data_IF_420284510309
#
_entry.id   IF_420284510309
#
_cell.length_a   1.000
_cell.length_b   1.000
_cell.length_c   1.000
_cell.angle_alpha   90.00
_cell.angle_beta   90.00
_cell.angle_gamma   90.00
#
_symmetry.space_group_name_H-M   'P 1'
#
loop_
_entity.id
_entity.type
_entity.pdbx_description
1 polymer ?
#
# COMPACT_ATOMS: atom_id res chain seq x y z
N UNK A 1 -34.33 -40.52 -17.00
CA UNK A 1 -33.44 -40.22 -15.93
C UNK A 1 -32.07 -39.57 -16.20
N UNK A 2 -31.91 -38.22 -16.65
CA UNK A 2 -30.52 -37.48 -16.63
C UNK A 2 -29.65 -37.47 -15.86
N UNK A 3 -28.47 -37.27 -15.71
CA UNK A 3 -27.34 -37.08 -14.50
C UNK A 3 -28.21 -35.58 -14.08
N UNK A 4 -28.14 -35.72 -13.17
CA UNK A 4 -28.62 -33.97 -11.99
C UNK A 4 -27.57 -33.48 -12.30
N UNK A 5 -27.14 -31.77 -11.91
CA UNK A 5 -26.13 -30.88 -12.19
C UNK A 5 -25.49 -31.27 -11.43
N UNK A 6 -24.37 -31.23 -11.49
CA UNK A 6 -23.00 -31.29 -10.51
C UNK A 6 -23.05 -30.25 -10.10
N UNK A 7 -22.18 -29.96 -8.75
CA UNK A 7 -22.08 -28.96 -7.73
C UNK A 7 -21.90 -27.72 -8.75
N UNK A 8 -22.83 -26.52 -8.90
CA UNK A 8 -22.61 -25.73 -9.52
C UNK A 8 -21.82 -24.76 -9.11
N UNK A 9 -20.43 -24.50 -9.68
CA UNK A 9 -19.49 -23.63 -9.32
C UNK A 9 -19.73 -22.57 -9.33
N UNK A 10 -20.67 -21.68 -8.13
CA UNK A 10 -21.21 -20.49 -8.57
C UNK A 10 -19.67 -19.30 -8.93
N UNK A 11 -20.39 -18.68 -10.02
CA UNK A 11 -19.32 -17.66 -10.35
C UNK A 11 -20.02 -16.25 -10.47
N UNK A 12 -18.93 -15.14 -9.80
CA UNK A 12 -19.41 -13.70 -9.99
C UNK A 12 -18.20 -12.77 -10.81
N UNK A 13 -18.90 -12.30 -11.46
CA UNK A 13 -18.01 -11.43 -12.52
C UNK A 13 -16.91 -10.15 -11.27
N UNK A 14 -15.66 -10.08 -11.46
CA UNK A 14 -14.78 -9.21 -10.59
C UNK A 14 -15.53 -7.83 -11.04
N UNK A 15 -15.63 -6.86 -9.62
CA UNK A 15 -16.01 -5.03 -10.13
C UNK A 15 -15.72 -5.01 -10.92
N UNK A 16 -13.88 -4.72 -10.90
CA UNK A 16 -13.17 -3.99 -11.14
C UNK A 16 -12.94 -4.41 -12.54
N UNK A 17 -13.05 -5.18 -12.98
CA UNK A 17 -12.54 -5.80 -14.32
C UNK A 17 -13.10 -7.08 -15.40
N UNK A 18 -14.66 -7.31 -14.93
CA UNK A 18 -15.37 -7.93 -15.26
C UNK A 18 -14.99 -9.62 -15.37
N UNK A 19 -13.55 -9.94 -15.08
CA UNK A 19 -12.95 -11.10 -15.20
C UNK A 19 -14.10 -12.02 -14.08
N UNK A 20 -14.60 -13.54 -14.64
CA UNK A 20 -15.24 -14.42 -13.73
C UNK A 20 -14.40 -14.96 -12.77
N UNK A 21 -14.95 -14.88 -11.40
CA UNK A 21 -13.98 -15.45 -10.55
C UNK A 21 -15.02 -16.93 -9.95
N UNK A 22 -14.30 -17.83 -9.96
CA UNK A 22 -14.93 -19.00 -9.36
C UNK A 22 -15.32 -18.69 -7.48
N UNK A 23 -16.34 -19.18 -7.14
CA UNK A 23 -16.84 -19.31 -5.81
C UNK A 23 -16.74 -20.50 -5.25
N UNK A 24 -15.86 -20.38 -3.81
CA UNK A 24 -15.85 -21.83 -2.78
C UNK A 24 -17.70 -22.08 -2.58
N UNK A 25 -17.64 -23.42 -2.01
CA UNK A 25 -18.40 -23.78 -1.87
C UNK A 25 -19.45 -22.99 -0.39
N UNK A 26 -18.67 -22.11 0.09
CA UNK A 26 -19.13 -21.34 1.07
C UNK A 26 -19.57 -19.59 0.29
N UNK A 27 -19.42 -19.99 -0.81
CA UNK A 27 -19.81 -18.35 -1.27
C UNK A 27 -18.83 -17.46 -1.78
N UNK A 28 -19.19 -16.13 -1.23
CA UNK A 28 -18.44 -14.76 -1.72
C UNK A 28 -17.48 -14.98 -0.03
N UNK A 29 -18.65 -15.36 1.11
CA UNK A 29 -17.85 -14.88 2.60
C UNK A 29 -16.39 -15.80 2.59
N UNK A 30 -16.34 -17.11 1.89
CA UNK A 30 -15.59 -17.97 1.86
C UNK A 30 -14.02 -18.03 1.01
N UNK A 31 -14.47 -16.44 0.66
CA UNK A 31 -12.98 -16.31 -0.64
C UNK A 31 -12.16 -16.25 0.66
N UNK A 32 -10.66 -15.74 0.15
CA UNK A 32 -9.45 -16.19 1.06
C UNK A 32 -9.34 -14.66 1.43
N UNK A 33 -9.12 -14.32 2.63
CA UNK A 33 -8.89 -13.08 3.28
C UNK A 33 -7.13 -12.87 2.50
N UNK A 34 -7.23 -11.42 2.26
CA UNK A 34 -5.59 -11.20 1.77
C UNK A 34 -5.17 -10.28 3.30
N UNK A 35 -4.58 -11.38 3.95
CA UNK A 35 -3.89 -10.90 5.30
C UNK A 35 -2.89 -10.02 5.03
N UNK A 36 -1.64 -9.99 4.35
CA UNK A 36 -1.00 -8.53 3.88
C UNK A 36 -1.84 -7.56 3.81
N UNK A 37 -2.75 -7.29 3.18
CA UNK A 37 -3.17 -5.91 2.87
C UNK A 37 -3.67 -5.52 4.21
N UNK A 38 -4.56 -6.26 5.22
CA UNK A 38 -4.82 -6.23 6.63
C UNK A 38 -4.07 -5.59 6.96
N UNK A 39 -2.72 -6.15 7.48
CA UNK A 39 -1.56 -6.10 7.99
C UNK A 39 -0.85 -4.69 7.70
N UNK A 40 -1.03 -4.59 6.58
CA UNK A 40 -0.13 -3.11 5.93
C UNK A 40 -1.39 -1.56 6.37
N UNK A 41 -2.42 -2.25 6.09
CA UNK A 41 -3.56 -0.74 6.98
C UNK A 41 -3.59 -1.02 8.39
N UNK A 42 -3.08 -1.92 9.16
CA UNK A 42 -2.65 -2.00 10.42
C UNK A 42 -2.15 -0.87 10.74
N UNK A 43 -0.15 -0.89 10.16
CA UNK A 43 0.25 -0.19 10.31
C UNK A 43 0.29 1.16 9.90
N UNK A 44 -0.69 1.64 8.61
CA UNK A 44 -0.64 2.60 8.15
C UNK A 44 -1.94 3.59 9.49
N UNK A 45 -2.38 2.66 9.97
CA UNK A 45 -3.78 3.31 11.03
C UNK A 45 -2.78 3.67 12.29
N UNK A 46 -2.09 2.72 13.02
CA UNK A 46 -1.61 2.75 14.08
C UNK A 46 -0.07 4.16 14.10
N UNK A 47 0.26 4.11 12.91
CA UNK A 47 1.23 5.13 12.08
C UNK A 47 0.66 6.54 12.10
N UNK A 48 -0.74 6.90 11.64
CA UNK A 48 -1.74 7.80 11.85
C UNK A 48 -1.93 8.02 13.52
N UNK A 49 -2.56 7.08 14.37
CA UNK A 49 -2.63 7.29 15.53
C UNK A 49 -1.46 7.63 16.73
N UNK A 50 -0.73 7.58 16.35
CA UNK A 50 1.11 8.09 16.91
C UNK A 50 0.93 9.32 16.95
N UNK A 51 0.32 10.04 16.02
CA UNK A 51 0.61 11.29 16.54
C UNK A 51 -0.02 12.54 17.04
N UNK A 52 -0.77 12.12 17.89
CA UNK A 52 -2.35 13.08 18.17
C UNK A 52 -1.92 13.43 20.00
N UNK A 53 -1.54 12.21 20.61
CA UNK A 53 -1.19 12.10 21.79
C UNK A 53 0.34 12.63 22.48
N UNK A 54 1.19 13.48 22.11
CA UNK A 54 2.38 13.96 23.09
C UNK A 54 2.63 15.47 22.81
N UNK A 55 1.43 15.95 23.74
CA UNK A 55 1.89 17.51 23.51
C UNK A 55 1.42 18.09 25.17
N UNK A 56 1.97 17.75 26.22
CA UNK A 56 1.56 18.95 27.24
C UNK A 56 2.85 18.88 28.34
N UNK A 57 3.71 19.93 28.32
CA UNK A 57 4.45 20.17 28.99
C UNK A 57 5.98 19.77 28.68
N UNK A 58 6.91 20.45 27.99
CA UNK A 58 7.84 21.17 28.71
C UNK A 58 8.81 22.09 27.49
N UNK A 59 9.07 23.32 27.93
CA UNK A 59 9.70 24.60 27.70
C UNK A 59 11.01 24.19 26.00
N UNK A 60 10.43 24.94 24.90
CA UNK A 60 11.23 25.91 24.25
C UNK A 60 11.69 25.45 22.56
N UNK A 61 12.17 26.87 22.09
CA UNK A 61 12.06 25.90 20.23
C UNK A 61 13.03 25.88 19.52
N UNK A 62 13.14 24.31 19.17
CA UNK A 62 14.34 24.67 17.99
C UNK A 62 13.78 23.78 16.93
N UNK A 63 13.45 25.09 15.70
CA UNK A 63 12.45 25.06 14.40
C UNK A 63 14.31 23.76 13.65
N UNK A 64 13.94 22.53 13.66
CA UNK A 64 14.30 21.81 12.62
C UNK A 64 15.11 20.25 12.53
N UNK A 65 13.25 19.76 12.96
CA UNK A 65 13.38 18.51 12.97
C UNK A 65 11.80 17.71 12.68
N UNK A 66 11.54 18.01 11.25
CA UNK A 66 10.49 16.99 10.98
C UNK A 66 10.52 15.63 11.01
N UNK A 67 9.17 15.08 11.37
CA UNK A 67 9.11 14.11 11.99
C UNK A 67 8.86 13.51 10.53
N UNK A 68 9.05 13.43 9.50
CA UNK A 68 9.09 13.22 8.27
C UNK A 68 10.10 12.79 7.66
N UNK A 69 10.91 11.73 8.66
CA UNK A 69 11.58 11.21 8.07
C UNK A 69 11.63 10.01 7.46
N UNK A 70 11.61 10.84 6.27
CA UNK A 70 11.44 9.98 4.64
C UNK A 70 12.40 8.53 4.44
N UNK A 71 13.37 8.90 5.61
CA UNK A 71 14.51 7.49 5.42
C UNK A 71 13.91 6.24 5.60
N UNK A 72 12.37 6.24 5.73
CA UNK A 72 12.06 4.76 6.11
C UNK A 72 11.11 4.30 4.87
N UNK A 73 11.79 5.44 3.78
CA UNK A 73 11.09 5.33 2.33
C UNK A 73 12.56 6.04 1.59
N UNK A 74 13.70 4.29 0.89
CA UNK A 74 14.28 4.45 0.12
C UNK A 74 15.31 4.76 0.22
N UNK A 75 16.48 4.44 -0.20
CA UNK A 75 17.84 5.31 -0.45
C UNK A 75 18.14 6.56 -0.92
N UNK A 76 18.80 7.42 -0.68
CA UNK A 76 19.37 8.50 -1.44
C UNK A 76 19.11 8.39 -3.14
N UNK A 77 18.39 9.34 -3.74
CA UNK A 77 19.09 9.52 -4.94
C UNK A 77 20.28 9.72 -5.25
N UNK A 78 20.83 8.55 -6.38
CA UNK A 78 22.20 8.58 -6.44
C UNK A 78 23.08 9.82 -7.54
N UNK A 79 21.70 10.34 -8.42
CA UNK A 79 21.75 12.02 -8.92
C UNK A 79 21.79 13.00 -8.28
N UNK A 80 20.61 12.85 -7.18
CA UNK A 80 20.27 13.92 -6.41
C UNK A 80 20.58 13.48 -5.10
N UNK A 81 22.00 14.17 -4.19
CA UNK A 81 22.25 14.17 -2.84
C UNK A 81 21.27 14.55 -1.88
N UNK A 82 20.60 13.83 -0.89
CA UNK A 82 19.64 14.07 0.19
C UNK A 82 18.46 14.37 -0.37
N UNK A 83 17.57 13.54 -1.41
CA UNK A 83 16.78 13.46 -1.92
C UNK A 83 16.27 12.06 -1.70
N UNK A 84 15.04 11.82 -0.93
CA UNK A 84 15.09 10.47 -0.75
C UNK A 84 13.91 9.51 -2.38
N UNK A 85 14.64 8.75 -2.44
CA UNK A 85 13.68 7.97 -3.61
C UNK A 85 12.31 7.47 -3.61
N UNK A 86 11.55 7.98 -4.30
CA UNK A 86 10.50 7.76 -3.80
C UNK A 86 9.15 7.32 -5.32
N UNK A 87 10.31 7.07 -5.99
CA UNK A 87 9.51 6.68 -7.23
C UNK A 87 10.10 5.77 -8.01
N UNK A 88 9.24 5.03 -9.16
CA UNK A 88 10.11 4.10 -9.64
C UNK A 88 9.80 4.32 -11.15
N UNK A 89 10.59 4.20 -12.34
CA UNK A 89 10.94 4.59 -13.81
C UNK A 89 10.64 3.15 -13.87
N UNK A 90 9.68 3.12 -14.58
CA UNK A 90 9.34 1.32 -15.45
C UNK A 90 10.49 1.18 -16.92
N UNK A 91 10.58 2.75 -17.52
CA UNK A 91 11.12 2.66 -18.88
C UNK A 91 13.07 2.16 -18.35
N UNK A 92 13.24 3.06 -17.82
CA UNK A 92 14.87 2.43 -17.52
C UNK A 92 14.61 1.77 -16.31
N UNK A 93 13.80 1.08 -15.46
CA UNK A 93 13.78 -0.18 -14.25
C UNK A 93 14.71 0.05 -12.72
N UNK A 94 14.47 1.62 -12.71
CA UNK A 94 15.12 2.20 -11.86
C UNK A 94 14.88 3.27 -10.65
N UNK A 95 14.55 3.03 -9.88
CA UNK A 95 14.10 3.99 -8.52
C UNK A 95 14.93 5.48 -8.45
N UNK A 96 14.04 6.43 -8.07
CA UNK A 96 14.82 7.92 -8.63
C UNK A 96 13.58 8.42 -7.80
N UNK A 97 13.86 10.17 -7.44
CA UNK A 97 13.02 10.78 -6.53
C UNK A 97 12.33 11.99 -7.71
N UNK A 98 11.74 12.88 -6.86
CA UNK A 98 10.81 13.60 -8.17
C UNK A 98 11.58 14.78 -8.64
N UNK A 99 12.78 14.60 -8.45
CA UNK A 99 13.36 15.94 -9.66
C UNK A 99 14.27 14.82 -10.67
N UNK A 100 14.27 13.51 -10.64
CA UNK A 100 14.53 12.61 -12.02
C UNK A 100 13.54 12.45 -13.20
N UNK A 101 12.35 12.97 -12.77
CA UNK A 101 11.16 13.14 -13.83
C UNK A 101 11.29 14.72 -13.98
N UNK A 102 11.36 15.82 -13.25
CA UNK A 102 10.55 17.30 -13.37
C UNK A 102 12.32 17.70 -14.03
N UNK A 103 13.57 17.08 -14.44
CA UNK A 103 14.75 17.74 -15.18
C UNK A 103 14.45 16.82 -16.60
N UNK A 104 14.43 17.08 -17.64
CA UNK A 104 14.61 16.15 -18.80
C UNK A 104 16.08 16.09 -18.95
#
# INVERSE_FOLDING_TARGET
PGPGPGPSCARVPCPLCRKLCLLPRGGVAALPVNTTLAEVVKLYRSGAAGSATAGAAALGPKPGSDPLSLQAFGGSCQKHPGRPVQLYCRMCRQAGCGQCVSEE
#
